data_IF_627545348974
#
_entry.id   IF_627545348974
#
_cell.length_a   1.000
_cell.length_b   1.000
_cell.length_c   1.000
_cell.angle_alpha   90.00
_cell.angle_beta   90.00
_cell.angle_gamma   90.00
#
_symmetry.space_group_name_H-M   'P 1'
#
loop_
_entity.id
_entity.type
_entity.pdbx_description
1 polymer ?
#
# COMPACT_ATOMS: atom_id res chain seq x y z
N UNK A 1 15.14 -20.47 44.97
CA UNK A 1 14.98 -19.01 44.77
C UNK A 1 15.72 -18.43 43.59
N UNK A 2 16.59 -19.06 43.18
CA UNK A 2 17.01 -18.04 42.09
C UNK A 2 16.56 -18.78 40.35
N UNK A 3 16.17 -19.61 40.41
CA UNK A 3 15.76 -20.32 38.72
C UNK A 3 14.08 -19.62 38.77
N UNK A 4 13.64 -19.35 39.93
CA UNK A 4 11.61 -19.28 40.01
C UNK A 4 11.97 -18.08 39.71
N UNK A 5 12.99 -16.84 39.88
CA UNK A 5 13.19 -15.15 39.93
C UNK A 5 13.37 -14.93 38.75
N UNK A 6 14.22 -16.24 38.03
CA UNK A 6 14.49 -15.97 36.54
C UNK A 6 12.98 -16.06 35.47
N UNK A 7 12.18 -17.59 36.02
CA UNK A 7 11.26 -17.74 35.17
C UNK A 7 10.15 -16.79 35.16
N UNK A 8 9.77 -16.11 36.43
CA UNK A 8 8.91 -15.03 36.51
C UNK A 8 9.19 -13.74 35.57
N UNK A 9 10.61 -13.55 35.53
CA UNK A 9 11.08 -12.26 34.52
C UNK A 9 11.08 -12.44 33.45
N UNK A 10 11.38 -13.77 32.87
CA UNK A 10 11.24 -14.16 31.49
C UNK A 10 10.13 -14.07 31.36
N UNK A 11 8.88 -14.55 31.71
CA UNK A 11 7.45 -14.79 31.67
C UNK A 11 6.89 -13.06 31.51
N UNK A 12 7.25 -12.48 32.20
CA UNK A 12 6.91 -11.24 32.17
C UNK A 12 7.39 -10.50 30.99
N UNK A 13 8.70 -10.79 30.54
CA UNK A 13 9.12 -10.28 29.15
C UNK A 13 8.49 -10.61 28.31
N UNK A 14 7.99 -11.94 27.96
CA UNK A 14 7.68 -12.67 27.30
C UNK A 14 5.91 -11.98 27.34
N UNK A 15 5.65 -11.76 28.34
CA UNK A 15 4.21 -11.47 28.23
C UNK A 15 4.09 -9.95 27.74
N UNK A 16 5.12 -9.14 27.83
CA UNK A 16 5.08 -7.42 27.56
C UNK A 16 5.48 -7.38 25.85
N UNK A 17 6.04 -8.65 25.21
CA UNK A 17 6.42 -8.79 23.90
C UNK A 17 5.13 -8.93 23.20
N UNK A 18 4.33 -9.78 23.69
CA UNK A 18 3.43 -10.37 23.21
C UNK A 18 2.18 -9.08 23.00
N UNK A 19 2.64 -8.58 24.33
CA UNK A 19 1.31 -6.92 24.24
C UNK A 19 1.32 -6.39 23.74
N UNK A 20 3.09 -6.01 23.52
CA UNK A 20 3.37 -5.39 22.14
C UNK A 20 3.31 -5.36 20.97
N UNK A 21 3.55 -6.67 20.43
CA UNK A 21 3.05 -7.39 18.84
C UNK A 21 1.76 -7.45 18.73
N UNK A 22 1.08 -7.43 19.63
CA UNK A 22 -0.72 -7.73 19.24
C UNK A 22 -1.30 -5.95 18.93
N UNK A 23 -0.50 -5.03 19.52
CA UNK A 23 -0.97 -3.94 19.50
C UNK A 23 -0.77 -3.22 17.84
N UNK A 24 0.31 -4.10 17.15
CA UNK A 24 0.94 -3.48 15.69
C UNK A 24 -0.11 -4.05 14.39
N UNK A 25 -1.42 -4.88 14.98
CA UNK A 25 -2.23 -5.36 14.09
C UNK A 25 -2.80 -4.11 13.19
N UNK A 26 -2.37 -3.74 11.97
CA UNK A 26 -3.12 -3.07 11.48
C UNK A 26 -4.42 -3.49 10.58
N UNK A 27 -5.63 -3.34 11.05
CA UNK A 27 -7.15 -4.11 10.12
C UNK A 27 -6.72 -4.09 8.47
N UNK A 28 -6.06 -4.76 7.88
CA UNK A 28 -6.50 -4.88 6.51
C UNK A 28 -7.75 -4.52 6.30
N UNK A 29 -8.49 -4.22 5.22
CA UNK A 29 -9.42 -3.62 4.65
C UNK A 29 -9.82 -4.47 3.30
N UNK A 30 -11.39 -4.94 3.25
CA UNK A 30 -11.61 -5.61 2.01
C UNK A 30 -11.58 -4.89 0.56
N UNK A 31 -11.37 -3.84 0.61
CA UNK A 31 -10.88 -3.35 -0.50
C UNK A 31 -11.08 -1.68 -0.32
N UNK A 32 -10.73 -0.96 -1.19
CA UNK A 32 -10.51 0.79 -1.01
C UNK A 32 -10.56 0.89 -2.48
N UNK A 33 -12.19 2.20 -2.24
CA UNK A 33 -12.50 3.08 -3.24
C UNK A 33 -12.00 4.31 -3.19
N UNK A 34 -11.21 4.88 -4.29
CA UNK A 34 -10.79 6.09 -4.54
C UNK A 34 -11.07 6.88 -5.84
N UNK A 35 -11.75 8.12 -5.02
CA UNK A 35 -11.99 9.08 -5.99
C UNK A 35 -10.86 10.47 -6.28
N UNK A 36 -10.79 10.99 -6.98
CA UNK A 36 -9.99 12.11 -7.48
C UNK A 36 -10.00 12.26 -8.93
N UNK A 37 -8.47 12.68 -9.33
CA UNK A 37 -8.38 13.13 -10.51
C UNK A 37 -6.85 12.14 -11.01
N UNK A 38 -6.49 12.53 -11.96
CA UNK A 38 -4.76 12.47 -12.70
C UNK A 38 -3.84 12.07 -11.22
N UNK A 39 -3.85 12.34 -10.30
CA UNK A 39 -2.86 12.18 -9.47
C UNK A 39 -3.40 10.66 -8.65
N UNK A 40 -4.43 9.98 -8.98
CA UNK A 40 -4.73 8.82 -8.47
C UNK A 40 -5.49 7.98 -9.41
N UNK A 41 -5.65 8.63 -10.86
CA UNK A 41 -5.99 7.66 -12.21
C UNK A 41 -4.87 6.60 -12.11
N UNK A 42 -5.52 4.92 -12.34
CA UNK A 42 -4.96 4.14 -12.50
C UNK A 42 -5.07 3.55 -14.16
N UNK A 43 -5.43 4.06 -14.82
CA UNK A 43 -5.84 3.94 -16.22
C UNK A 43 -7.60 3.83 -16.69
N UNK A 44 -8.09 4.58 -15.96
CA UNK A 44 -9.77 4.45 -16.23
C UNK A 44 -10.19 5.54 -17.29
N UNK A 45 -9.29 6.23 -17.43
CA UNK A 45 -9.72 7.19 -18.76
C UNK A 45 -9.26 6.90 -19.72
N UNK A 46 -8.66 5.26 -19.85
CA UNK A 46 -9.08 4.15 -21.18
C UNK A 46 -9.78 4.07 -21.46
N UNK A 47 -10.65 4.18 -20.70
CA UNK A 47 -12.06 3.09 -20.86
C UNK A 47 -13.47 3.61 -21.00
N UNK A 48 -12.77 5.54 -20.80
CA UNK A 48 -13.64 6.64 -21.21
C UNK A 48 -13.92 7.09 -22.18
N UNK A 49 -15.29 7.08 -23.33
CA UNK A 49 -15.31 7.04 -24.57
C UNK A 49 -15.19 8.72 -25.06
N UNK A 50 -15.30 9.58 -24.13
CA UNK A 50 -15.05 10.86 -24.53
C UNK A 50 -14.10 11.66 -23.42
N UNK A 51 -13.36 10.87 -23.43
CA UNK A 51 -11.92 11.31 -22.03
C UNK A 51 -10.92 11.78 -23.41
N UNK A 52 -10.83 13.21 -23.26
CA UNK A 52 -9.80 13.66 -24.05
C UNK A 52 -8.32 13.56 -23.51
N UNK A 53 -7.88 13.74 -22.10
CA UNK A 53 -7.12 12.95 -21.33
C UNK A 53 -6.63 11.54 -21.20
N UNK A 54 -5.65 11.21 -21.84
CA UNK A 54 -5.35 9.98 -21.25
C UNK A 54 -3.69 9.66 -21.32
N UNK A 55 -3.26 9.01 -19.95
CA UNK A 55 -1.57 8.99 -19.77
C UNK A 55 -1.47 7.72 -20.46
N UNK A 56 -0.68 8.01 -21.97
CA UNK A 56 -0.83 6.85 -22.88
C UNK A 56 0.33 7.25 -23.86
N UNK A 57 1.14 8.37 -23.30
CA UNK A 57 2.38 8.86 -23.92
C UNK A 57 3.57 8.70 -23.62
N UNK A 58 4.28 7.81 -23.98
CA UNK A 58 5.76 7.60 -24.21
C UNK A 58 6.67 8.49 -23.06
N UNK A 59 6.11 9.12 -22.69
CA UNK A 59 6.73 9.60 -21.26
C UNK A 59 6.44 8.87 -19.63
N UNK A 60 4.64 8.29 -19.57
CA UNK A 60 4.28 8.13 -18.57
C UNK A 60 4.57 6.37 -18.69
N UNK A 61 4.19 5.80 -17.39
CA UNK A 61 4.85 4.74 -17.24
C UNK A 61 6.73 4.01 -17.29
N UNK A 62 7.43 4.62 -17.31
CA UNK A 62 9.10 4.93 -18.13
C UNK A 62 9.88 3.74 -16.93
N UNK A 63 9.00 4.03 -15.51
CA UNK A 63 9.19 3.49 -14.24
C UNK A 63 8.86 2.15 -14.03
N UNK A 64 8.13 1.88 -14.96
CA UNK A 64 7.51 0.68 -14.33
C UNK A 64 8.46 -0.98 -14.96
N UNK A 65 8.52 -2.19 -14.85
CA UNK A 65 9.28 -2.98 -14.91
C UNK A 65 9.07 -2.97 -16.76
N UNK A 66 7.79 -2.96 -17.20
CA UNK A 66 7.53 -3.09 -19.04
C UNK A 66 8.18 -1.61 -19.55
N UNK A 67 8.46 -0.27 -18.97
CA UNK A 67 8.53 0.80 -19.48
C UNK A 67 7.94 1.08 -20.14
N UNK A 68 6.37 0.81 -19.87
CA UNK A 68 4.83 0.99 -20.90
C UNK A 68 4.12 1.66 -20.34
N UNK A 69 3.35 3.09 -20.90
CA UNK A 69 2.47 3.27 -20.46
C UNK A 69 1.42 2.54 -20.00
N UNK A 70 0.61 2.59 -18.54
CA UNK A 70 -0.53 2.10 -18.20
C UNK A 70 -1.56 3.05 -18.02
N UNK A 71 -1.36 4.07 -18.68
CA UNK A 71 -2.54 4.87 -18.35
C UNK A 71 -2.31 5.56 -16.70
N UNK A 72 -1.59 5.67 -16.22
CA UNK A 72 -1.11 6.60 -15.02
C UNK A 72 -0.60 7.81 -15.51
N UNK A 73 -1.26 8.86 -14.92
CA UNK A 73 -0.68 10.36 -14.81
C UNK A 73 0.80 10.67 -14.38
N UNK A 74 2.13 9.42 -14.55
CA UNK A 74 2.92 9.35 -13.83
C UNK A 74 4.05 8.66 -14.77
N UNK A 75 5.16 8.59 -14.19
CA UNK A 75 6.56 7.56 -15.15
C UNK A 75 6.25 6.14 -14.36
N UNK A 76 5.30 5.74 -13.27
CA UNK A 76 5.09 5.14 -11.86
C UNK A 76 4.02 4.34 -11.26
N UNK A 77 4.09 4.18 -10.09
CA UNK A 77 2.82 3.95 -9.48
C UNK A 77 2.56 5.35 -8.65
N UNK A 78 0.97 5.58 -8.68
CA UNK A 78 0.77 7.16 -8.10
C UNK A 78 -0.30 6.49 -6.87
N UNK A 79 -0.56 7.95 -6.19
CA UNK A 79 -0.48 7.14 -4.74
C UNK A 79 -1.97 6.40 -4.13
N UNK A 80 -2.73 5.90 -5.41
CA UNK A 80 -3.93 4.92 -5.40
C UNK A 80 -3.01 3.71 -5.46
N UNK A 81 -2.17 3.13 -5.67
CA UNK A 81 -1.35 1.72 -5.92
C UNK A 81 -0.24 2.02 -4.47
N UNK A 82 0.09 3.12 -4.20
CA UNK A 82 0.67 3.03 -2.28
C UNK A 82 -0.82 2.52 -1.31
N UNK A 83 -2.02 3.30 -2.02
CA UNK A 83 -2.92 3.03 -1.19
C UNK A 83 -3.51 1.45 -0.89
N UNK A 84 -3.47 0.76 -1.92
CA UNK A 84 -3.89 -0.05 -2.52
C UNK A 84 -2.80 -1.65 -1.84
N UNK A 85 -1.80 -0.92 -1.88
CA UNK A 85 -0.39 -1.98 -0.79
C UNK A 85 -0.48 -2.51 0.28
N UNK A 86 -0.63 -0.50 1.09
CA UNK A 86 -0.60 -0.53 2.74
C UNK A 86 -1.85 -0.79 3.20
N UNK A 87 -2.91 -0.98 2.69
CA UNK A 87 -4.59 -1.31 3.06
C UNK A 87 -4.66 -2.63 3.23
#
# INVERSE_FOLDING_TARGET
>A
MSNSIKLITSLFLCGVVFFLSASVMCQSVPGVYIFGDSLVDVGNNNHLPLSLLKANFPHNGVDFPTGEATGRFSNGKNAADFLGMFC
#
